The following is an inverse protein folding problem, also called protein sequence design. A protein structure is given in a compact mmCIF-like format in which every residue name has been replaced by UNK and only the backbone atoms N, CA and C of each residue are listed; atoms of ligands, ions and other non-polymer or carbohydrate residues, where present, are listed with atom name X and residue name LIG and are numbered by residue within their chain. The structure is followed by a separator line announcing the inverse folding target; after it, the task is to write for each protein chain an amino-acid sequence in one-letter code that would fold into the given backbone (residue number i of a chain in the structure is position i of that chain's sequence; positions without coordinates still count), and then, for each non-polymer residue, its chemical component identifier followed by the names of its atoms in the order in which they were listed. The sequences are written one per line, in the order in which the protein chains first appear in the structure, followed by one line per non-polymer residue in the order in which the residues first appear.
data_IF_387862623288
#
_entry.id   IF_387862623288
#
_cell.length_a   1.000
_cell.length_b   1.000
_cell.length_c   1.000
_cell.angle_alpha   90.00
_cell.angle_beta   90.00
_cell.angle_gamma   90.00
#
_symmetry.space_group_name_H-M   'P 1'
#
loop_
_entity.id
_entity.type
_entity.pdbx_description
1 polymer ?
#
# COMPACT_ATOMS: atom_id res chain seq x y z
N UNK A 1 6.69 4.82 -8.30
CA UNK A 1 5.57 4.48 -6.78
C UNK A 1 6.35 3.95 -5.75
N UNK A 2 6.04 4.54 -4.45
CA UNK A 2 6.78 4.56 -3.66
C UNK A 2 6.11 3.89 -2.02
N UNK A 3 6.80 3.40 -1.19
CA UNK A 3 5.99 3.59 0.12
C UNK A 3 6.68 4.22 1.00
N UNK A 4 5.92 5.24 1.53
CA UNK A 4 6.41 6.04 3.25
C UNK A 4 6.15 5.14 4.12
N UNK A 5 7.02 5.04 5.05
CA UNK A 5 6.65 4.47 6.50
C UNK A 5 6.45 5.79 7.38
N UNK A 6 5.03 5.84 7.63
CA UNK A 6 4.59 6.76 8.90
C UNK A 6 4.68 6.23 10.15
N UNK A 7 5.00 5.35 10.51
CA UNK A 7 4.80 4.40 11.77
C UNK A 7 5.03 3.01 11.70
N UNK A 8 5.95 2.49 12.31
CA UNK A 8 6.47 1.25 12.26
C UNK A 8 6.64 0.17 13.64
N UNK A 9 6.07 0.86 14.67
CA UNK A 9 6.27 0.07 16.07
C UNK A 9 4.58 -0.90 16.21
N UNK A 10 4.96 -1.67 16.88
CA UNK A 10 3.80 -2.78 17.25
C UNK A 10 3.31 -2.20 18.88
N UNK A 11 1.69 -2.15 18.63
CA UNK A 11 0.88 -1.87 20.15
C UNK A 11 0.84 -0.35 20.77
N UNK A 12 1.96 0.13 20.38
CA UNK A 12 1.95 1.61 21.46
C UNK A 12 3.29 2.42 20.53
N UNK A 13 3.16 3.42 20.69
CA UNK A 13 4.45 4.21 20.24
C UNK A 13 5.80 4.11 21.21
N UNK A 14 6.72 4.64 20.57
CA UNK A 14 7.99 4.53 21.27
C UNK A 14 8.76 5.72 20.77
N UNK A 15 9.98 6.12 21.82
CA UNK A 15 10.56 7.33 20.66
C UNK A 15 11.17 7.13 20.18
N UNK A 16 11.42 5.81 19.39
CA UNK A 16 12.24 5.89 17.85
C UNK A 16 11.20 5.47 16.72
N UNK A 17 9.99 4.67 17.10
CA UNK A 17 8.45 4.68 16.18
C UNK A 17 7.61 4.50 16.73
N UNK A 18 6.97 5.40 16.29
CA UNK A 18 5.47 5.78 16.16
C UNK A 18 4.90 4.28 15.55
N UNK A 19 3.32 4.35 15.50
CA UNK A 19 2.62 3.02 15.74
C UNK A 19 2.19 2.83 14.22
N UNK A 20 1.32 1.87 13.57
CA UNK A 20 1.44 1.40 12.51
C UNK A 20 0.31 2.33 11.66
N UNK A 21 1.26 2.94 10.06
CA UNK A 21 0.64 3.78 9.31
C UNK A 21 2.14 3.48 8.09
N UNK A 22 1.12 3.49 6.77
CA UNK A 22 2.01 3.62 5.58
C UNK A 22 1.36 4.18 4.67
N UNK A 23 2.28 4.91 3.83
CA UNK A 23 1.48 5.44 2.53
C UNK A 23 2.10 5.25 1.59
N UNK A 24 1.13 4.24 0.66
CA UNK A 24 1.62 4.20 -1.03
C UNK A 24 1.26 5.20 -1.83
N UNK A 25 2.27 5.86 -2.30
CA UNK A 25 2.40 6.91 -3.17
C UNK A 25 2.32 7.09 -4.58
N UNK A 26 1.23 7.48 -4.69
CA UNK A 26 0.73 7.05 -6.55
C UNK A 26 0.99 8.03 -7.68
N UNK A 27 1.57 9.34 -6.95
CA UNK A 27 1.36 10.64 -7.92
C UNK A 27 1.91 10.12 -8.97
N UNK A 28 2.59 9.52 -9.48
CA UNK A 28 3.29 9.52 -11.26
C UNK A 28 2.42 8.77 -11.74
N UNK A 29 1.50 7.62 -11.16
CA UNK A 29 0.67 6.80 -11.73
C UNK A 29 -0.88 7.11 -11.53
N UNK A 30 -1.43 8.01 -10.74
CA UNK A 30 -2.70 8.31 -10.74
C UNK A 30 -3.12 9.68 -10.20
N UNK A 31 -2.05 10.73 -9.53
CA UNK A 31 -1.76 11.78 -8.95
C UNK A 31 -2.66 11.52 -7.64
N UNK A 32 -2.36 10.70 -6.54
CA UNK A 32 -2.98 9.83 -5.48
C UNK A 32 -2.04 9.41 -4.41
N UNK A 33 -2.39 9.43 -3.37
CA UNK A 33 -1.73 9.40 -2.05
C UNK A 33 -2.82 7.84 -1.30
N UNK A 34 -2.16 6.60 -0.81
CA UNK A 34 -3.28 5.41 -0.42
C UNK A 34 -2.59 5.41 1.06
N UNK A 35 -3.55 5.77 1.97
CA UNK A 35 -2.54 5.26 3.36
C UNK A 35 -3.26 3.93 3.64
N UNK A 36 -2.40 3.12 4.44
CA UNK A 36 -2.73 1.92 5.23
C UNK A 36 -2.85 1.65 6.33
N UNK A 37 -3.84 1.53 6.93
CA UNK A 37 -3.66 1.78 8.69
C UNK A 37 -3.74 3.56 8.79
N UNK A 38 -4.30 3.93 9.93
CA UNK A 38 -3.98 5.71 10.57
C UNK A 38 -3.48 5.12 12.63
N UNK A 39 -2.71 4.84 12.72
CA UNK A 39 -2.65 4.96 13.99
C UNK A 39 -2.30 6.37 14.75
N UNK A 40 -2.74 6.33 15.91
CA UNK A 40 -2.38 7.63 17.14
C UNK A 40 -1.11 8.25 15.96
N UNK A 41 -1.24 9.45 16.03
CA UNK A 41 -0.23 10.74 15.39
C UNK A 41 0.56 10.32 14.26
N UNK A 42 -0.36 9.47 12.87
CA UNK A 42 -0.35 9.22 12.05
C UNK A 42 -0.09 10.60 10.91
N UNK A 43 -1.05 11.87 11.42
CA UNK A 43 -0.93 13.46 11.04
C UNK A 43 0.05 14.04 11.83
N UNK A 44 0.63 13.54 12.54
CA UNK A 44 1.90 14.13 13.15
C UNK A 44 3.07 14.16 11.90
N UNK A 45 3.39 12.83 12.13
CA UNK A 45 4.27 11.73 11.19
C UNK A 45 4.14 12.12 9.72
N UNK A 46 2.84 12.89 8.83
CA UNK A 46 2.83 12.73 7.88
C UNK A 46 3.67 14.73 7.79
N UNK A 47 3.44 15.62 9.02
CA UNK A 47 4.14 16.80 8.81
C UNK A 47 5.43 17.21 8.61
N UNK A 48 6.40 15.58 9.25
CA UNK A 48 7.49 15.51 8.90
C UNK A 48 7.46 14.90 7.25
N UNK A 49 6.77 15.21 6.49
CA UNK A 49 7.00 14.40 5.13
C UNK A 49 6.79 15.60 3.80
N UNK A 50 6.80 15.13 2.98
CA UNK A 50 5.95 15.86 1.79
C UNK A 50 4.72 15.68 1.38
N UNK A 51 4.33 14.91 2.25
CA UNK A 51 2.69 14.19 1.81
C UNK A 51 2.10 15.35 2.64
N UNK A 52 1.12 15.65 1.51
CA UNK A 52 0.05 16.89 1.70
C UNK A 52 -1.29 15.64 1.44
N UNK A 53 -2.42 15.97 2.73
CA UNK A 53 -3.42 15.07 3.31
C UNK A 53 -4.33 15.12 2.16
N UNK A 54 -4.73 15.95 1.58
CA UNK A 54 -5.62 16.47 0.67
C UNK A 54 -5.02 15.55 -0.86
N UNK A 55 -4.27 15.03 -1.08
CA UNK A 55 -3.75 13.66 -1.90
C UNK A 55 -4.26 12.60 -1.35
N UNK A 56 -4.53 12.20 -0.02
CA UNK A 56 -4.74 11.09 0.11
C UNK A 56 -6.45 10.92 -0.03
N UNK A 57 -6.57 9.68 -0.79
CA UNK A 57 -8.02 9.80 -1.53
C UNK A 57 -8.92 8.32 -1.05
N UNK A 58 -7.69 7.25 -0.45
CA UNK A 58 -8.22 6.14 0.04
C UNK A 58 -7.27 6.03 1.18
N UNK A 59 -7.66 5.51 2.73
CA UNK A 59 -7.21 5.13 3.07
C UNK A 59 -8.14 3.09 3.61
N UNK A 60 -7.31 2.50 3.81
CA UNK A 60 -7.42 0.57 3.88
C UNK A 60 -7.04 0.19 5.29
N UNK A 61 -7.76 -0.12 6.17
CA UNK A 61 -7.86 -0.46 7.64
C UNK A 61 -7.51 -1.90 7.44
N UNK A 62 -6.30 -2.86 8.22
CA UNK A 62 -6.12 -3.74 8.29
C UNK A 62 -7.27 -4.46 9.16
N UNK A 63 -7.24 -4.17 10.82
CA UNK A 63 -7.76 -4.22 11.49
C UNK A 63 -8.43 -3.30 12.66
N UNK A 64 -8.85 -3.23 13.95
CA UNK A 64 -9.83 -2.20 14.25
C UNK A 64 -8.89 -1.98 15.74
N UNK A 65 -7.87 -2.77 15.91
CA UNK A 65 -6.86 -1.82 17.25
C UNK A 65 -6.38 -0.62 16.80
N UNK A 66 -5.92 -0.43 18.11
CA UNK A 66 -6.27 1.00 17.90
C UNK A 66 -5.32 1.80 17.93
N UNK A 67 -3.78 0.77 17.98
CA UNK A 67 -2.56 1.51 17.00
C UNK A 67 -2.45 1.86 15.43
N UNK A 68 -3.51 1.20 15.12
CA UNK A 68 -4.11 1.22 13.46
C UNK A 68 -4.92 2.19 13.22
N UNK A 69 -6.07 2.45 14.30
CA UNK A 69 -7.02 3.09 13.76
C UNK A 69 -7.02 4.31 14.30
N UNK A 70 -7.08 4.85 15.85
CA UNK A 70 -6.77 6.01 16.82
C UNK A 70 -6.47 7.35 15.81
N UNK A 71 -5.77 6.87 14.90
CA UNK A 71 -5.30 8.69 14.06
C UNK A 71 -6.30 9.29 13.40
N UNK A 72 -7.14 8.15 13.06
CA UNK A 72 -8.17 8.86 12.12
C UNK A 72 -8.82 9.86 12.10
N UNK A 73 -9.23 10.24 13.96
CA UNK A 73 -10.10 11.25 14.07
C UNK A 73 -9.71 12.58 13.96
N UNK A 74 -8.21 12.28 14.30
CA UNK A 74 -6.99 13.91 14.45
C UNK A 74 -6.79 14.28 12.91
N UNK A 75 -6.68 12.80 12.02
CA UNK A 75 -6.28 13.23 11.06
C UNK A 75 -6.98 13.85 10.14
N UNK A 76 -8.53 13.20 9.48
CA UNK A 76 -10.00 13.80 9.22
C UNK A 76 -10.22 15.18 9.14
N UNK A 77 -10.08 15.11 10.66
CA UNK A 77 -10.42 16.85 11.30
C UNK A 77 -9.77 17.92 10.62
N UNK A 78 -8.04 17.69 10.41
CA UNK A 78 -6.89 18.10 10.25
C UNK A 78 -6.70 18.39 8.52
N UNK A 79 -7.04 17.13 7.93
CA UNK A 79 -7.75 17.34 6.64
C UNK A 79 -8.39 18.68 6.11
N UNK A 80 -9.49 18.09 7.16
CA UNK A 80 -11.03 19.50 7.00
C UNK A 80 -9.90 20.56 6.50
N UNK A 81 -9.24 21.20 8.06
CA UNK A 81 -8.37 22.31 7.84
C UNK A 81 -8.06 23.12 7.06
N UNK A 82 -7.36 22.08 6.17
CA UNK A 82 -6.49 22.30 5.08
C UNK A 82 -7.39 22.25 3.90
N UNK A 83 -8.61 22.42 3.73
CA UNK A 83 -10.00 22.52 2.58
C UNK A 83 -9.51 23.62 1.98
N UNK A 84 -9.41 22.93 0.40
CA UNK A 84 -9.92 24.92 -0.36
C UNK A 84 -10.68 23.66 -1.65
N UNK A 85 -10.88 24.75 -2.82
CA UNK A 85 -11.77 24.49 -3.66
C UNK A 85 -11.48 22.92 -4.21
N UNK A 86 -10.16 22.18 -4.21
CA UNK A 86 -9.45 21.12 -4.96
C UNK A 86 -9.91 19.99 -4.01
N UNK A 87 -10.26 19.77 -2.89
CA UNK A 87 -10.71 19.27 -2.13
C UNK A 87 -11.41 18.17 -2.14
N UNK A 88 -11.00 16.71 -2.30
CA UNK A 88 -11.79 15.41 -2.84
C UNK A 88 -12.55 15.02 -2.02
N UNK A 89 -13.57 13.93 -2.03
CA UNK A 89 -13.75 13.13 -1.26
C UNK A 89 -12.73 12.00 -0.64
N UNK A 90 -13.22 11.29 0.19
CA UNK A 90 -12.38 10.08 0.99
C UNK A 90 -12.88 8.72 0.74
N UNK A 91 -12.34 7.81 0.47
CA UNK A 91 -12.65 6.17 0.92
C UNK A 91 -12.01 5.76 1.94
N UNK A 92 -13.12 5.29 2.70
CA UNK A 92 -12.34 4.35 3.91
C UNK A 92 -12.98 3.00 3.50
N UNK A 93 -12.08 2.13 3.50
CA UNK A 93 -11.91 0.85 3.32
C UNK A 93 -11.62 0.18 4.87
N UNK A 94 -12.51 -0.68 5.29
CA UNK A 94 -12.01 -1.36 6.57
C UNK A 94 -13.14 -2.68 6.93
N UNK A 95 -12.50 -2.66 8.28
CA UNK A 95 -13.63 -4.16 8.84
C UNK A 95 -15.05 -3.50 9.39
N UNK A 96 -15.86 -4.06 9.66
CA UNK A 96 -17.29 -3.88 10.11
C UNK A 96 -16.91 -3.20 11.41
N UNK A 97 -17.53 -1.86 11.75
CA UNK A 97 -17.19 -0.86 12.94
C UNK A 97 -16.40 0.30 12.91
N UNK A 98 -15.57 0.47 11.60
CA UNK A 98 -14.71 1.75 11.46
C UNK A 98 -15.57 2.64 10.99
N UNK A 99 -17.01 2.57 10.26
CA UNK A 99 -17.98 3.45 9.81
C UNK A 99 -18.18 4.22 11.41
N UNK A 100 -19.02 2.94 12.16
CA UNK A 100 -19.39 3.45 14.00
C UNK A 100 -18.05 4.56 14.62
N UNK A 101 -17.14 4.07 14.63
CA UNK A 101 -15.49 4.92 14.98
C UNK A 101 -15.64 6.05 14.84
N UNK A 102 -15.50 6.23 13.34
CA UNK A 102 -14.95 7.20 13.13
C UNK A 102 -16.63 8.24 13.05
N UNK A 103 -17.65 8.02 12.29
CA UNK A 103 -18.77 9.23 12.67
C UNK A 103 -19.11 9.40 14.37
N UNK A 104 -19.02 8.28 15.20
CA UNK A 104 -18.76 8.44 16.76
C UNK A 104 -17.93 9.59 17.43
N UNK A 105 -16.82 8.94 16.63
CA UNK A 105 -15.66 10.28 17.52
C UNK A 105 -15.95 11.74 16.64
N UNK A 106 -15.93 11.91 15.10
CA UNK A 106 -16.58 13.04 14.98
C UNK A 106 -17.73 13.83 15.73
N UNK A 107 -19.09 13.25 15.48
CA UNK A 107 -19.76 13.18 16.43
C UNK A 107 -19.67 14.13 17.57
N UNK A 108 -18.95 13.19 18.41
CA UNK A 108 -18.80 13.53 20.28
C UNK A 108 -18.08 15.08 20.25
N UNK A 109 -17.09 15.18 19.25
CA UNK A 109 -16.01 16.36 18.98
C UNK A 109 -16.73 17.22 18.37
N UNK A 110 -17.45 16.99 18.03
CA UNK A 110 -18.58 17.98 17.28
C UNK A 110 -18.06 18.58 15.88
N UNK A 111 -17.35 18.12 15.40
CA UNK A 111 -15.95 17.93 14.37
C UNK A 111 -17.28 17.91 13.00
N UNK A 112 -16.69 18.48 11.93
CA UNK A 112 -17.73 19.00 10.70
C UNK A 112 -16.04 19.45 9.43
N UNK A 113 -16.45 18.06 8.64
CA UNK A 113 -15.86 17.78 7.22
C UNK A 113 -16.48 18.48 6.28
N UNK A 114 -15.59 19.14 5.21
CA UNK A 114 -16.45 19.30 4.02
C UNK A 114 -16.07 18.68 3.04
N UNK A 115 -15.48 17.65 2.95
CA UNK A 115 -15.70 16.73 2.38
C UNK A 115 -16.67 15.62 2.55
N UNK A 116 -17.06 14.26 1.74
CA UNK A 116 -17.57 13.25 2.00
C UNK A 116 -16.46 12.17 2.28
N UNK A 117 -17.05 11.16 3.48
CA UNK A 117 -16.77 10.20 3.71
C UNK A 117 -17.70 9.06 2.97
N UNK A 118 -17.02 7.76 2.46
CA UNK A 118 -17.12 6.97 1.66
C UNK A 118 -16.88 5.62 2.25
N UNK A 119 -17.45 5.26 2.63
CA UNK A 119 -17.69 3.79 4.12
C UNK A 119 -17.80 2.38 3.19
N UNK A 120 -17.08 1.65 3.22
CA UNK A 120 -16.92 0.61 2.33
C UNK A 120 -16.33 -0.72 3.54
N UNK A 121 -17.06 -1.24 4.16
CA UNK A 121 -17.48 -1.80 5.18
C UNK A 121 -16.80 -3.29 4.78
N UNK A 122 -16.24 -4.24 5.43
CA UNK A 122 -16.64 -5.38 5.16
C UNK A 122 -15.93 -6.63 6.16
N UNK A 123 -16.31 -7.81 5.87
CA UNK A 123 -16.06 -8.71 7.07
C UNK A 123 -15.82 -10.16 6.26
N UNK A 124 -15.82 -11.17 6.89
CA UNK A 124 -15.19 -12.94 6.48
C UNK A 124 -15.98 -13.12 5.06
N UNK A 125 -17.14 -12.69 5.10
CA UNK A 125 -18.08 -12.90 3.59
C UNK A 125 -18.04 -11.66 2.26
N UNK A 126 -17.58 -11.01 2.42
CA UNK A 126 -17.65 -10.09 1.58
C UNK A 126 -16.33 -9.51 1.51
N UNK A 127 -14.83 -10.48 2.11
CA UNK A 127 -13.60 -9.96 1.69
C UNK A 127 -13.61 -10.17 0.26
N UNK A 128 -11.98 -10.06 -0.12
CA UNK A 128 -12.04 -10.45 -1.52
C UNK A 128 -12.08 -9.07 -2.68
N UNK A 129 -12.37 -8.75 -3.71
CA UNK A 129 -12.19 -7.58 -4.57
C UNK A 129 -12.53 -6.42 -4.03
N UNK A 130 -12.00 -6.09 -3.31
CA UNK A 130 -12.33 -4.35 -2.80
C UNK A 130 -12.57 -2.85 -3.73
N UNK A 131 -11.35 -3.11 -4.73
CA UNK A 131 -11.19 -2.16 -5.47
C UNK A 131 -11.10 -2.18 -6.92
N UNK A 132 -11.86 -1.78 -7.70
CA UNK A 132 -11.17 -2.03 -9.48
C UNK A 132 -11.21 -0.75 -10.34
N UNK A 133 -10.39 0.00 -10.45
CA UNK A 133 -10.05 0.63 -11.35
C UNK A 133 -9.85 0.56 -12.91
N UNK A 134 -9.47 1.48 -13.52
CA UNK A 134 -8.87 1.07 -14.72
C UNK A 134 -7.23 1.06 -14.81
N UNK A 135 -6.88 1.37 -13.42
CA UNK A 135 -5.43 1.13 -13.62
C UNK A 135 -4.91 0.40 -12.47
N UNK A 136 -5.84 0.06 -11.33
CA UNK A 136 -5.77 -0.72 -10.31
C UNK A 136 -6.90 -1.80 -9.46
N UNK A 137 -6.29 -2.91 -8.96
CA UNK A 137 -7.11 -4.09 -8.23
C UNK A 137 -6.63 -4.11 -6.73
N UNK A 138 -7.39 -3.90 -5.95
CA UNK A 138 -6.94 -4.16 -4.51
C UNK A 138 -7.81 -5.67 -3.93
N UNK A 139 -7.01 -6.54 -3.33
CA UNK A 139 -8.07 -7.23 -2.85
C UNK A 139 -7.24 -7.60 -1.59
N UNK A 140 -8.64 -7.96 -0.60
CA UNK A 140 -8.55 -8.04 0.89
C UNK A 140 -8.45 -9.30 1.08
N UNK A 141 -7.72 -10.05 2.17
CA UNK A 141 -8.10 -11.26 2.27
C UNK A 141 -7.86 -11.79 4.03
N UNK A 142 -8.73 -12.71 4.48
CA UNK A 142 -8.45 -12.99 6.21
C UNK A 142 -7.61 -13.28 6.60
N UNK A 143 -6.58 -12.58 7.66
CA UNK A 143 -5.59 -13.12 8.18
C UNK A 143 -5.73 -13.74 9.60
N UNK A 144 -4.59 -14.05 10.21
CA UNK A 144 -4.72 -15.12 11.53
C UNK A 144 -4.40 -14.56 12.88
N UNK A 145 -5.47 -13.78 13.02
CA UNK A 145 -5.07 -12.37 14.18
C UNK A 145 -6.05 -12.54 15.40
N UNK A 146 -6.04 -11.83 16.54
CA UNK A 146 -6.91 -11.84 17.74
C UNK A 146 -8.51 -11.55 17.18
N UNK A 147 -8.57 -10.50 16.36
CA UNK A 147 -9.83 -9.41 15.68
C UNK A 147 -9.58 -10.05 14.53
N UNK A 148 -10.91 -9.53 13.64
CA UNK A 148 -11.18 -10.01 12.16
C UNK A 148 -10.00 -8.54 11.62
N UNK A 149 -8.44 -8.90 10.86
CA UNK A 149 -7.73 -8.69 10.37
C UNK A 149 -7.87 -9.37 8.71
N UNK A 150 -7.35 -8.64 7.66
CA UNK A 150 -6.74 -8.48 6.93
C UNK A 150 -5.71 -8.12 6.16
N UNK A 151 -4.78 -8.54 4.97
CA UNK A 151 -3.71 -8.19 4.25
C UNK A 151 -4.15 -7.91 3.23
N UNK A 152 -3.53 -6.73 2.47
CA UNK A 152 -4.07 -6.39 1.43
C UNK A 152 -3.16 -6.65 0.05
N UNK A 153 -3.83 -6.61 -1.41
CA UNK A 153 -3.03 -6.89 -2.72
C UNK A 153 -3.36 -6.00 -3.37
N UNK A 154 -2.67 -5.12 -3.51
CA UNK A 154 -2.61 -3.71 -4.86
C UNK A 154 -1.72 -4.45 -5.94
N UNK A 155 -2.33 -3.95 -6.98
CA UNK A 155 -1.99 -4.83 -8.02
C UNK A 155 -2.44 -3.59 -9.18
N UNK A 156 -1.25 -3.33 -9.64
CA UNK A 156 -1.00 -2.29 -10.95
C UNK A 156 -1.55 -2.92 -12.33
N UNK A 157 -2.45 -2.33 -12.90
CA UNK A 157 -2.92 -3.42 -14.01
C UNK A 157 -2.01 -3.39 -15.19
N UNK A 158 -1.37 -3.92 -16.04
CA UNK A 158 -0.78 -4.13 -17.03
C UNK A 158 -0.56 -2.69 -17.87
N UNK A 159 0.72 -1.91 -18.08
CA UNK A 159 1.13 -0.56 -18.75
C UNK A 159 0.79 -0.90 -20.11
N UNK A 160 0.72 -0.26 -20.90
CA UNK A 160 0.66 -0.19 -22.45
C UNK A 160 2.02 -0.19 -22.74
N UNK A 161 2.33 -0.65 -24.17
CA UNK A 161 3.86 -0.18 -24.48
C UNK A 161 4.07 0.86 -25.06
N UNK A 162 5.38 1.35 -24.85
CA UNK A 162 5.92 2.53 -25.09
C UNK A 162 5.71 2.38 -26.49
N UNK A 163 5.58 3.76 -27.36
CA UNK A 163 5.58 4.24 -28.74
C UNK A 163 7.18 4.43 -28.79
N UNK A 164 7.79 4.04 -29.78
CA UNK A 164 9.22 4.47 -30.33
C UNK A 164 9.03 5.78 -30.96
N UNK A 165 8.63 6.56 -30.06
CA UNK A 165 8.93 7.96 -31.19
C UNK A 165 10.12 8.19 -32.63
N UNK A 166 10.85 8.06 -31.81
CA UNK A 166 12.03 8.13 -33.37
C UNK A 166 11.78 6.94 -34.04
N UNK A 167 11.49 6.05 -34.06
CA UNK A 167 10.75 5.02 -35.15
C UNK A 167 9.54 5.29 -35.98
N UNK A 168 8.86 5.59 -35.48
CA UNK A 168 7.81 6.51 -36.24
C UNK A 168 7.99 7.49 -37.08
N UNK A 169 9.01 8.37 -36.18
CA UNK A 169 9.18 10.12 -36.81
C UNK A 169 10.07 9.42 -38.55
N UNK A 170 10.90 8.53 -38.53
CA UNK A 170 12.26 7.54 -38.78
C UNK A 170 11.11 7.26 -40.49
N UNK A 171 10.32 6.46 -39.42
CA UNK A 171 8.94 6.04 -40.87
C UNK A 171 7.81 7.09 -41.87
N UNK A 172 8.23 8.20 -41.18
CA UNK A 172 7.87 9.27 -42.12
C UNK A 172 6.27 10.04 -41.58
N UNK A 173 6.05 9.02 -39.96
CA UNK A 173 4.49 9.96 -39.53
C UNK A 173 5.16 11.50 -38.76
N UNK A 174 4.07 11.85 -39.67
CA UNK A 174 4.80 13.71 -38.54
C UNK A 174 3.64 13.22 -37.24
N UNK A 175 4.49 14.68 -36.42
CA UNK A 175 4.58 14.63 -35.19
C UNK A 175 2.71 15.13 -34.93
N UNK A 176 1.94 14.57 -34.14
CA UNK A 176 0.64 15.03 -33.98
C UNK A 176 -0.47 13.62 -33.65
N UNK A 177 -1.40 14.41 -34.04
CA UNK A 177 -2.71 13.30 -33.70
C UNK A 177 -2.35 11.95 -34.36
N UNK A 178 -1.79 11.57 -34.88
CA UNK A 178 -1.40 10.53 -35.66
C UNK A 178 -0.17 9.34 -35.17
N UNK A 179 0.55 10.24 -33.86
CA UNK A 179 1.30 9.65 -33.07
C UNK A 179 0.02 9.10 -31.83
N UNK A 180 -0.92 9.57 -31.75
CA UNK A 180 -2.07 9.42 -30.57
C UNK A 180 -2.49 8.13 -31.18
N UNK A 181 -2.90 7.98 -32.46
CA UNK A 181 -3.60 6.82 -32.93
C UNK A 181 -2.88 5.51 -32.84
N UNK A 182 -1.29 5.96 -33.14
CA UNK A 182 -0.30 4.75 -32.97
C UNK A 182 -0.27 4.38 -31.94
N UNK A 183 0.35 5.06 -30.55
CA UNK A 183 0.08 5.06 -29.55
C UNK A 183 -0.92 4.03 -29.31
N UNK A 184 -2.40 4.10 -28.75
CA UNK A 184 -3.79 3.70 -28.85
C UNK A 184 -3.78 2.36 -29.90
N UNK A 185 -2.57 1.83 -30.57
CA UNK A 185 -2.90 0.78 -31.13
C UNK A 185 -3.08 0.34 -32.12
N UNK A 186 -3.60 1.90 -32.92
CA UNK A 186 -4.42 1.76 -34.16
C UNK A 186 -3.25 1.91 -35.53
N UNK A 187 -3.91 1.01 -36.48
CA UNK A 187 -3.18 0.99 -37.76
C UNK A 187 -3.52 2.35 -38.40
N UNK A 188 -2.72 3.14 -39.17
CA UNK A 188 -2.64 4.41 -40.00
C UNK A 188 -2.35 4.27 -41.20
N UNK A 189 -2.70 5.48 -42.24
CA UNK A 189 -2.21 5.29 -43.55
C UNK A 189 -1.79 6.69 -43.73
N UNK A 190 -0.50 6.93 -44.27
CA UNK A 190 -0.23 8.24 -44.10
C UNK A 190 -0.86 9.18 -45.42
N UNK A 191 -0.47 10.17 -46.21
CA UNK A 191 -1.16 10.85 -46.97
C UNK A 191 -0.57 10.11 -48.51
N UNK A 192 0.95 9.97 -48.57
CA UNK A 192 1.23 8.72 -49.70
C UNK A 192 0.74 7.54 -49.64
N UNK A 193 0.00 6.91 -48.86
CA UNK A 193 -0.40 5.82 -48.86
C UNK A 193 -0.03 4.88 -48.10
N UNK A 194 1.65 5.24 -47.18
CA UNK A 194 1.84 4.06 -46.62
C UNK A 194 1.50 3.49 -45.70
N UNK A 195 1.25 2.15 -45.13
CA UNK A 195 0.03 1.81 -44.06
C UNK A 195 1.47 1.57 -42.75
N UNK A 196 1.04 2.25 -41.61
CA UNK A 196 2.11 1.98 -40.80
C UNK A 196 1.05 0.98 -39.21
N UNK A 197 1.58 0.27 -38.94
CA UNK A 197 1.19 -0.99 -38.18
C UNK A 197 1.60 -0.88 -36.72
N UNK A 198 0.44 -0.24 -36.05
CA UNK A 198 1.02 0.29 -34.67
C UNK A 198 2.03 -0.79 -33.49
N UNK A 199 1.60 -2.19 -33.92
CA UNK A 199 2.66 -3.37 -33.41
C UNK A 199 4.17 -3.15 -33.27
N UNK A 200 4.29 -2.69 -34.59
CA UNK A 200 5.73 -2.37 -35.13
C UNK A 200 6.47 -1.30 -34.35
N UNK A 201 5.89 -0.47 -34.03
CA UNK A 201 6.25 0.39 -33.09
C UNK A 201 5.94 1.06 -31.47
N UNK A 202 5.08 -0.13 -31.32
CA UNK A 202 5.01 -0.22 -29.69
C UNK A 202 6.13 -1.43 -28.81
N UNK A 203 6.27 -0.77 -28.04
CA UNK A 203 7.21 -2.29 -27.12
C UNK A 203 5.68 -3.11 -26.23
N UNK A 204 6.17 -4.63 -26.31
CA UNK A 204 5.18 -4.92 -25.27
C UNK A 204 4.94 -4.45 -24.03
N UNK A 205 3.68 -4.64 -23.91
CA UNK A 205 3.06 -4.11 -22.34
C UNK A 205 4.13 -4.57 -21.44
N UNK A 206 4.02 -3.59 -20.41
CA UNK A 206 5.24 -3.63 -19.48
C UNK A 206 3.81 -4.57 -18.29
N UNK A 207 4.61 -5.41 -17.88
CA UNK A 207 3.72 -6.19 -16.46
C UNK A 207 3.81 -4.85 -14.88
N UNK A 208 2.69 -4.87 -15.14
CA UNK A 208 2.37 -4.01 -13.89
C UNK A 208 3.12 -4.31 -12.55
N UNK A 209 2.74 -3.65 -11.48
CA UNK A 209 3.45 -3.57 -9.87
C UNK A 209 2.63 -4.42 -9.26
N UNK A 210 2.92 -5.30 -8.44
CA UNK A 210 2.05 -6.02 -7.31
C UNK A 210 2.73 -5.66 -5.79
N UNK A 211 1.96 -5.18 -5.20
CA UNK A 211 2.26 -4.71 -3.42
C UNK A 211 1.86 -5.55 -2.16
N UNK A 212 2.31 -6.05 -1.62
CA UNK A 212 1.24 -6.97 -0.42
C UNK A 212 1.74 -6.29 0.59
N UNK A 213 0.26 -5.82 1.29
CA UNK A 213 0.91 -4.87 2.55
C UNK A 213 -0.16 -5.96 3.69
N UNK A 214 -0.11 -6.40 4.46
CA UNK A 214 -0.67 -7.23 5.59
C UNK A 214 -0.27 -6.56 6.68
N UNK A 215 -1.71 -7.07 7.52
CA UNK A 215 -2.02 -6.52 8.82
C UNK A 215 -1.26 -7.43 9.78
N UNK A 216 -1.55 -7.45 11.22
CA UNK A 216 -0.97 -8.09 12.30
C UNK A 216 -1.83 -9.49 12.44
N UNK A 217 -1.03 -10.05 11.96
CA UNK A 217 -0.98 -12.09 11.53
C UNK A 217 0.23 -12.97 12.14
N UNK A 218 -0.76 -14.31 12.45
CA UNK A 218 0.29 -15.33 12.48
C UNK A 218 0.68 -15.52 11.04
N UNK A 219 2.29 -16.24 10.58
CA UNK A 219 2.02 -17.40 9.30
C UNK A 219 0.42 -18.04 9.54
N UNK A 220 -0.15 -17.89 8.37
CA UNK A 220 -0.99 -18.40 7.44
C UNK A 220 -1.45 -18.77 6.07
N UNK A 221 -1.95 -19.77 5.66
CA UNK A 221 -2.19 -19.66 4.32
C UNK A 221 -2.37 -18.35 3.25
N UNK A 222 -3.56 -17.63 3.78
CA UNK A 222 -3.71 -16.21 3.34
C UNK A 222 -2.76 -15.23 3.37
N UNK A 223 -1.52 -15.05 4.34
CA UNK A 223 -0.48 -14.42 4.48
C UNK A 223 0.57 -14.75 2.73
N UNK A 224 0.77 -16.09 2.24
CA UNK A 224 1.33 -16.99 1.64
C UNK A 224 0.70 -16.01 -0.12
N UNK A 225 -0.46 -16.67 0.15
CA UNK A 225 -1.58 -16.59 -0.89
C UNK A 225 -1.84 -15.03 -1.68
N UNK A 226 -1.65 -13.70 -0.56
CA UNK A 226 -1.82 -12.71 -0.98
C UNK A 226 -0.09 -11.89 -1.43
N UNK A 227 0.70 -12.81 -1.05
CA UNK A 227 1.97 -12.02 -1.42
C UNK A 227 2.29 -12.84 -2.70
N UNK A 228 2.11 -13.62 -2.99
CA UNK A 228 2.20 -14.62 -4.46
C UNK A 228 2.88 -13.47 -5.54
N UNK A 229 4.08 -14.10 -6.18
CA UNK A 229 4.98 -13.17 -6.99
C UNK A 229 4.88 -11.75 -6.73
N UNK A 230 4.61 -11.02 -5.66
CA UNK A 230 4.81 -9.39 -5.18
C UNK A 230 6.23 -8.95 -5.30
N UNK A 231 6.14 -7.74 -5.81
CA UNK A 231 7.35 -6.78 -6.07
C UNK A 231 7.83 -6.76 -5.20
N UNK A 232 6.87 -6.28 -3.83
CA UNK A 232 7.28 -5.89 -2.37
C UNK A 232 6.05 -6.30 -1.76
N UNK A 233 6.21 -6.92 -0.31
CA UNK A 233 5.73 -7.84 0.47
C UNK A 233 5.85 -7.23 2.11
N UNK A 234 5.42 -6.27 2.34
CA UNK A 234 5.51 -5.76 3.99
C UNK A 234 4.35 -6.45 5.13
N UNK A 235 5.29 -6.87 5.65
CA UNK A 235 4.77 -7.98 6.71
C UNK A 235 5.40 -7.94 8.21
N UNK A 236 4.53 -7.68 9.27
CA UNK A 236 5.04 -7.72 10.38
C UNK A 236 5.85 -8.55 10.82
N UNK A 237 6.43 -8.11 11.66
CA UNK A 237 7.87 -9.12 12.48
C UNK A 237 7.83 -8.18 14.27
N UNK A 238 7.00 -8.06 14.81
CA UNK A 238 6.79 -8.16 16.25
C UNK A 238 7.63 -9.35 17.28
N UNK A 239 8.02 -10.16 16.59
CA UNK A 239 8.50 -11.19 17.37
C UNK A 239 10.05 -11.36 16.48
N UNK A 240 10.92 -11.67 17.26
CA UNK A 240 12.56 -11.91 16.63
C UNK A 240 12.36 -13.60 16.69
N UNK A 241 13.47 -14.03 15.86
CA UNK A 241 13.53 -15.10 16.26
C UNK A 241 13.65 -15.89 17.62
N UNK A 242 13.18 -17.22 17.75
CA UNK A 242 12.94 -17.95 19.17
C UNK A 242 11.82 -17.64 19.95
N UNK A 243 11.07 -16.11 19.90
CA UNK A 243 9.81 -16.04 20.34
C UNK A 243 8.64 -16.62 19.24
N UNK A 244 8.98 -17.31 18.69
CA UNK A 244 7.37 -18.18 17.73
C UNK A 244 6.39 -18.26 18.55
N UNK A 245 6.36 -18.83 20.55
CA UNK A 245 5.48 -18.98 21.07
C UNK A 245 4.47 -17.53 21.56
N UNK A 246 5.59 -16.65 21.70
CA UNK A 246 5.12 -15.47 22.07
C UNK A 246 3.85 -14.80 20.96
N UNK A 247 4.81 -14.95 19.74
CA UNK A 247 4.19 -14.76 18.92
C UNK A 247 2.52 -15.00 17.96
N UNK A 248 3.01 -16.23 18.42
CA UNK A 248 1.49 -17.20 17.78
C UNK A 248 0.80 -17.01 18.80
N UNK A 249 1.18 -16.76 20.76
CA UNK A 249 -0.01 -16.39 21.70
C UNK A 249 -0.75 -15.19 21.08
N UNK A 250 -0.22 -14.21 21.04
CA UNK A 250 -0.69 -13.02 21.11
C UNK A 250 -1.30 -12.68 19.06
N UNK A 251 -0.85 -13.89 18.46
CA UNK A 251 -1.57 -13.14 17.07
C UNK A 251 -0.64 -12.72 16.23
N UNK A 252 0.89 -13.00 16.43
CA UNK A 252 1.87 -12.26 15.69
C UNK A 252 2.05 -13.00 14.91
N UNK A 253 3.48 -12.74 14.32
CA UNK A 253 4.89 -12.97 13.86
C UNK A 253 6.10 -12.88 14.19
N UNK A 254 6.99 -14.04 14.10
CA UNK A 254 8.14 -13.75 14.11
C UNK A 254 9.38 -13.43 12.79
N UNK A 255 10.19 -12.02 12.48
CA UNK A 255 11.22 -11.96 11.11
C UNK A 255 11.15 -13.22 10.72
N UNK A 256 11.52 -14.40 11.35
CA UNK A 256 11.78 -15.90 10.98
C UNK A 256 10.43 -16.59 9.75
N UNK A 257 9.16 -16.19 10.63
CA UNK A 257 7.53 -16.67 9.72
C UNK A 257 7.83 -15.46 8.76
N UNK A 258 7.99 -14.19 8.80
CA UNK A 258 7.71 -13.47 7.93
C UNK A 258 8.71 -13.74 6.52
N UNK A 259 10.34 -13.64 6.78
CA UNK A 259 11.00 -14.37 6.02
C UNK A 259 10.70 -15.68 4.90
N UNK A 260 9.85 -16.40 5.68
CA UNK A 260 9.16 -18.06 5.15
C UNK A 260 8.08 -17.55 4.83
N UNK A 261 7.19 -16.62 4.69
CA UNK A 261 5.78 -16.17 3.75
C UNK A 261 6.63 -15.57 2.45
N UNK A 262 7.64 -14.80 2.61
CA UNK A 262 7.91 -14.06 1.34
C UNK A 262 8.64 -15.14 0.52
N UNK A 263 9.48 -16.40 0.98
CA UNK A 263 10.22 -17.03 0.39
C UNK A 263 9.33 -18.48 -0.71
N UNK A 264 8.26 -18.72 0.30
CA UNK A 264 7.18 -19.09 -0.08
C UNK A 264 6.29 -18.54 -1.17
N UNK A 265 6.13 -17.40 -1.10
CA UNK A 265 5.41 -16.85 -2.15
C UNK A 265 5.95 -16.68 -3.28
N UNK A 266 7.48 -16.63 -3.21
CA UNK A 266 8.15 -16.10 -4.44
C UNK A 266 8.33 -14.59 -4.38
N UNK A 267 8.22 -13.91 -3.40
CA UNK A 267 8.38 -12.62 -3.51
C UNK A 267 9.46 -11.90 -3.42
N UNK A 268 9.55 -10.21 -4.40
CA UNK A 268 11.12 -9.96 -4.98
C UNK A 268 11.55 -9.48 -3.50
N UNK A 269 11.17 -8.47 -2.57
CA UNK A 269 11.61 -7.86 -1.43
C UNK A 269 10.44 -7.95 -0.33
N UNK A 270 11.34 -7.95 0.99
CA UNK A 270 10.58 -8.14 2.38
C UNK A 270 10.96 -6.89 2.82
N UNK A 271 10.00 -6.31 3.40
CA UNK A 271 9.53 -5.06 4.22
C UNK A 271 9.24 -5.64 5.55
N UNK A 272 10.57 -5.67 6.89
CA UNK A 272 10.31 -6.15 8.30
C UNK A 272 9.24 -4.74 8.77
N UNK A 273 7.83 -4.64 9.19
CA UNK A 273 7.25 -3.96 9.88
C UNK A 273 6.80 -3.71 11.09
N UNK A 274 5.96 -3.55 11.77
CA UNK A 274 5.36 -3.32 13.10
C UNK A 274 6.35 -4.42 13.57
N UNK A 275 7.64 -3.72 14.67
CA UNK A 275 8.31 -3.92 15.19
C UNK A 275 8.39 -3.45 16.84
N UNK A 276 8.51 -4.73 17.73
CA UNK A 276 7.74 -4.60 19.09
C UNK A 276 9.11 -3.39 19.92
N UNK A 277 8.74 -2.70 20.47
CA UNK A 277 9.22 -1.33 21.34
C UNK A 277 10.39 -1.92 21.68
N UNK A 278 10.60 -3.39 22.26
CA UNK A 278 11.35 -4.20 23.36
C UNK A 278 12.50 -4.05 22.40
N UNK A 279 12.89 -4.03 20.89
CA UNK A 279 13.74 -4.13 20.27
C UNK A 279 14.18 -2.85 19.95
N UNK A 280 15.85 -2.87 20.18
CA UNK A 280 17.07 -1.34 20.13
C UNK A 280 17.21 -1.77 19.16
N UNK A 281 18.22 -0.99 18.32
CA UNK A 281 18.81 -0.47 17.25
C UNK A 281 19.59 -1.83 16.86
N UNK A 282 20.48 -2.32 17.69
CA UNK A 282 21.49 -3.85 17.49
C UNK A 282 20.29 -4.77 17.55
N UNK A 283 19.31 -4.90 18.21
CA UNK A 283 18.60 -5.83 17.65
C UNK A 283 17.98 -5.89 16.47
N UNK A 284 17.45 -4.45 16.30
CA UNK A 284 17.04 -4.58 14.37
C UNK A 284 17.81 -5.29 13.60
N UNK A 285 19.32 -4.87 13.64
CA UNK A 285 20.05 -5.11 12.56
C UNK A 285 19.73 -6.62 12.74
N UNK A 286 20.13 -7.57 13.95
CA UNK A 286 19.59 -9.48 14.36
C UNK A 286 18.57 -9.59 13.62
N UNK A 287 17.44 -9.02 13.37
CA UNK A 287 15.90 -9.16 12.73
C UNK A 287 16.58 -9.20 11.16
N UNK A 288 17.23 -8.54 10.74
CA UNK A 288 17.15 -8.64 9.57
C UNK A 288 17.93 -9.33 8.80
N UNK A 289 19.24 -9.56 9.89
CA UNK A 289 20.31 -11.33 9.49
C UNK A 289 19.56 -12.43 9.65
N UNK A 290 18.92 -12.40 10.67
CA UNK A 290 17.74 -13.79 11.16
C UNK A 290 16.86 -13.74 9.77
N UNK A 291 16.32 -13.00 9.27
CA UNK A 291 15.25 -12.81 8.11
C UNK A 291 16.38 -13.62 6.59
N UNK A 292 17.18 -12.51 6.69
CA UNK A 292 18.03 -12.90 5.54
C UNK A 292 18.66 -14.24 5.30
N UNK A 293 18.87 -15.20 6.52
CA UNK A 293 18.73 -16.93 6.16
C UNK A 293 18.15 -17.61 5.65
N UNK A 294 16.48 -16.80 5.37
CA UNK A 294 15.71 -17.67 5.02
C UNK A 294 15.24 -17.13 3.55
N UNK A 295 15.28 -15.19 3.36
CA UNK A 295 14.88 -14.86 2.44
C UNK A 295 15.88 -13.74 2.03
N UNK A 296 16.83 -13.33 1.11
CA UNK A 296 18.07 -12.75 0.92
C UNK A 296 17.64 -11.26 1.11
N UNK A 297 16.98 -10.78 0.09
CA UNK A 297 16.33 -9.39 -0.04
C UNK A 297 15.17 -8.81 0.78
N UNK A 298 16.09 -8.89 2.46
CA UNK A 298 14.98 -8.31 3.52
C UNK A 298 15.61 -6.89 3.69
N UNK A 299 14.34 -5.82 4.55
CA UNK A 299 14.67 -4.78 4.99
C UNK A 299 14.10 -4.46 6.19
N UNK A 300 14.39 -4.19 7.50
CA UNK A 300 13.53 -3.50 8.49
C UNK A 300 14.01 -1.97 8.46
N UNK A 301 11.92 -1.36 8.24
CA UNK A 301 11.56 0.05 7.71
C UNK A 301 12.14 0.22 8.86
N UNK A 302 11.90 1.75 9.04
CA UNK A 302 11.94 3.34 9.99
C UNK A 302 10.80 4.06 9.81
N UNK A 303 10.39 4.62 10.63
CA UNK A 303 9.68 6.03 10.52
C UNK A 303 10.32 6.30 9.50
N UNK A 304 9.86 7.32 8.54
CA UNK A 304 9.53 8.15 7.37
C UNK A 304 10.90 8.01 6.47
N UNK A 305 10.77 6.42 6.57
CA UNK A 305 11.58 5.57 5.45
C UNK A 305 10.62 5.49 3.88
N UNK A 306 11.33 6.00 3.33
CA UNK A 306 10.62 5.77 1.84
C UNK A 306 11.30 4.58 1.04
N UNK A 307 10.69 3.75 0.75
CA UNK A 307 11.03 2.53 -0.11
C UNK A 307 10.42 2.10 -1.84
N UNK A 308 11.01 2.17 -2.88
CA UNK A 308 10.80 2.12 -3.86
C UNK A 308 10.32 0.59 -3.93
N UNK A 309 9.41 0.29 -4.86
CA UNK A 309 8.44 -0.11 -5.19
C UNK A 309 9.21 -1.38 -6.61
#
# INVERSE_FOLDING_TARGET
MFIQFLGTCAGQPSKSRNVSSLALKLLDEINEIWLFDCGEGTQNRILETTIRPRKISKIFITHLHGDHIFGLPGFLSSRSFQANEEQTDLDIYGPVGIKSFVLTSLKVSGSRLPYRIHFHEFDEKNSGLLLETDKFKVYAEKLDHTVFCVGYRVIQKDLDGVLDADKLRAAGVPFGPLFGKVKNGQDIVLEDGTEIFAKDFLSAPRPGKVITILGDTRKCHASVRLAVNTDVLVHESTYGRGDERMARKHGHSTNMEAAQVASEAGAKRLLLNHISPRFLSRDVSQLRQDAASIFKEVHVVKDLEEAEV
#
